data_IF_706900755620
#
_entry.id   IF_706900755620
#
_cell.length_a   1.000
_cell.length_b   1.000
_cell.length_c   1.000
_cell.angle_alpha   90.00
_cell.angle_beta   90.00
_cell.angle_gamma   90.00
#
_symmetry.space_group_name_H-M   'P 1'
#
loop_
_entity.id
_entity.type
_entity.pdbx_description
1 polymer ?
#
# COMPACT_ATOMS: atom_id res chain seq x y z
N UNK A 1 11.51 52.09 30.11
CA UNK A 1 12.69 51.45 30.17
C UNK A 1 11.57 50.14 30.76
N UNK A 2 11.95 49.22 29.89
CA UNK A 2 11.06 47.31 30.64
C UNK A 2 11.77 47.22 31.80
N UNK A 3 10.86 46.69 32.43
CA UNK A 3 10.92 46.37 33.78
C UNK A 3 11.20 44.86 33.86
N UNK A 4 12.53 44.49 34.24
CA UNK A 4 13.55 43.01 33.85
C UNK A 4 13.24 42.08 35.28
N UNK A 5 12.92 41.26 35.08
CA UNK A 5 12.43 39.78 35.89
C UNK A 5 13.77 38.98 36.13
N UNK A 6 14.25 38.42 37.28
CA UNK A 6 15.42 37.40 36.91
C UNK A 6 14.27 36.15 37.13
N UNK A 7 14.93 35.33 36.65
CA UNK A 7 14.31 34.08 36.39
C UNK A 7 15.53 32.98 36.80
N UNK A 8 15.84 31.96 37.43
CA UNK A 8 16.56 30.96 37.21
C UNK A 8 16.16 29.50 36.85
N UNK A 9 17.29 29.14 35.90
CA UNK A 9 16.46 27.60 35.52
C UNK A 9 17.88 26.50 35.45
N UNK A 10 17.71 25.85 35.55
CA UNK A 10 18.59 24.30 35.76
C UNK A 10 18.77 24.08 34.77
N UNK A 11 19.93 23.76 33.99
CA UNK A 11 20.24 22.79 32.60
C UNK A 11 21.47 21.87 33.20
N UNK A 12 21.54 20.90 32.15
CA UNK A 12 22.32 20.28 31.88
C UNK A 12 23.73 20.57 31.97
N UNK A 13 24.88 20.43 32.06
CA UNK A 13 26.27 20.93 32.01
C UNK A 13 26.63 20.79 30.48
N UNK A 14 26.80 19.60 29.79
CA UNK A 14 26.88 19.51 28.30
C UNK A 14 25.88 20.63 27.20
N UNK A 15 24.85 20.86 27.78
CA UNK A 15 23.49 21.88 27.08
C UNK A 15 23.75 23.31 27.33
N UNK A 16 24.39 23.39 28.22
CA UNK A 16 24.83 25.06 29.14
C UNK A 16 26.46 25.02 28.24
N UNK A 17 27.35 24.30 28.01
CA UNK A 17 28.51 24.40 27.23
C UNK A 17 28.40 24.42 25.66
N UNK A 18 27.25 23.61 24.95
CA UNK A 18 26.32 23.97 23.53
C UNK A 18 26.29 25.30 23.41
N UNK A 19 25.25 25.80 24.37
CA UNK A 19 24.76 27.06 24.17
C UNK A 19 25.59 28.18 24.62
N UNK A 20 26.66 28.04 25.19
CA UNK A 20 27.38 28.99 25.31
C UNK A 20 28.57 29.59 23.71
N UNK A 21 28.87 27.94 23.14
CA UNK A 21 29.71 28.30 21.80
C UNK A 21 28.52 28.98 20.64
N UNK A 22 27.02 28.60 20.74
CA UNK A 22 26.42 28.95 19.97
C UNK A 22 26.11 30.76 19.98
N UNK A 23 26.46 31.11 21.49
CA UNK A 23 26.06 32.27 22.02
C UNK A 23 27.23 33.45 21.41
N UNK A 24 28.31 32.77 21.62
CA UNK A 24 29.72 33.49 21.22
C UNK A 24 30.13 33.80 19.91
N UNK A 25 29.65 32.38 19.09
CA UNK A 25 29.81 31.94 17.51
C UNK A 25 28.63 33.53 16.97
N UNK A 26 27.39 33.95 17.55
CA UNK A 26 26.38 34.99 17.43
C UNK A 26 26.72 35.98 17.84
N UNK A 27 28.04 36.23 18.32
CA UNK A 27 28.62 37.70 19.55
C UNK A 27 27.93 38.03 20.11
N UNK A 28 26.83 37.15 21.22
CA UNK A 28 25.51 37.08 21.89
C UNK A 28 26.15 36.71 23.25
N UNK A 29 25.28 37.52 24.11
CA UNK A 29 25.46 37.28 25.60
C UNK A 29 24.59 35.99 25.57
N UNK A 30 24.97 34.95 26.56
CA UNK A 30 23.99 34.02 27.31
C UNK A 30 22.60 34.64 27.56
N UNK A 31 22.37 35.57 27.98
CA UNK A 31 20.97 35.73 28.36
C UNK A 31 20.11 36.21 27.26
N UNK A 32 20.99 37.24 26.46
CA UNK A 32 20.35 37.47 25.16
C UNK A 32 19.81 35.81 24.29
N UNK A 33 21.16 35.36 24.08
CA UNK A 33 20.99 34.27 23.12
C UNK A 33 19.73 32.99 24.14
N UNK A 34 19.67 33.00 25.17
CA UNK A 34 18.44 32.50 26.11
C UNK A 34 16.98 32.78 25.79
N UNK A 35 17.01 34.09 25.77
CA UNK A 35 16.25 35.08 25.63
C UNK A 35 15.33 34.73 24.20
N UNK A 36 16.34 34.84 22.80
CA UNK A 36 15.83 34.59 22.01
C UNK A 36 15.81 32.97 21.65
N UNK A 37 15.86 31.80 22.22
CA UNK A 37 15.54 30.27 21.95
C UNK A 37 13.94 30.80 23.08
N UNK A 38 13.92 31.41 23.76
CA UNK A 38 12.42 30.89 24.28
C UNK A 38 11.48 31.92 23.55
N UNK A 39 11.48 32.51 22.88
CA UNK A 39 11.05 33.80 22.09
C UNK A 39 10.70 32.98 20.96
N UNK A 40 11.92 32.00 19.97
CA UNK A 40 12.01 30.85 18.94
C UNK A 40 10.80 30.15 19.41
N UNK A 41 10.87 29.41 20.55
CA UNK A 41 10.34 28.51 21.05
C UNK A 41 8.80 28.64 21.11
N UNK A 42 8.34 30.16 22.02
CA UNK A 42 6.91 30.23 22.14
C UNK A 42 6.67 30.95 20.31
N UNK A 43 7.14 31.14 19.44
CA UNK A 43 6.88 31.22 18.11
C UNK A 43 6.30 30.32 17.33
N UNK A 44 7.19 29.16 17.82
CA UNK A 44 6.46 27.95 17.10
C UNK A 44 5.64 27.34 18.11
N UNK A 45 4.85 27.55 19.33
CA UNK A 45 3.54 27.54 19.75
C UNK A 45 2.44 27.88 19.59
N UNK A 46 2.83 29.12 19.03
CA UNK A 46 1.79 30.34 18.45
C UNK A 46 1.43 30.05 16.97
N UNK A 47 1.80 29.07 16.57
CA UNK A 47 1.48 28.50 15.53
C UNK A 47 0.22 27.17 15.71
N UNK A 48 -1.04 28.40 15.89
CA UNK A 48 -1.98 27.66 16.42
C UNK A 48 -2.59 26.65 14.73
N UNK A 49 -2.15 25.38 14.92
CA UNK A 49 -2.11 24.88 14.15
C UNK A 49 -3.76 23.92 13.58
N UNK A 50 -4.52 24.61 13.57
CA UNK A 50 -5.63 24.44 13.18
C UNK A 50 -5.58 23.30 12.00
N UNK A 51 -5.75 21.59 12.57
CA UNK A 51 -5.81 20.81 11.44
C UNK A 51 -6.95 21.08 10.39
N UNK A 52 -6.33 21.13 9.06
CA UNK A 52 -7.51 21.86 8.03
C UNK A 52 -8.50 20.93 8.16
N UNK A 53 -8.58 19.24 8.54
CA UNK A 53 -9.62 18.35 8.94
C UNK A 53 -9.44 17.51 10.18
N UNK A 54 -10.53 17.80 10.84
CA UNK A 54 -11.46 16.78 12.05
C UNK A 54 -10.56 16.09 12.14
N UNK A 55 -10.45 14.95 13.29
CA UNK A 55 -10.49 13.69 13.88
C UNK A 55 -11.25 12.97 13.45
N UNK A 56 -12.32 13.92 12.81
CA UNK A 56 -13.77 12.91 12.54
C UNK A 56 -13.81 13.33 11.04
N UNK A 57 -13.21 13.98 10.24
CA UNK A 57 -12.96 13.92 8.79
C UNK A 57 -12.12 13.09 8.10
N UNK A 58 -10.96 12.77 9.49
CA UNK A 58 -10.23 11.84 8.57
C UNK A 58 -10.55 10.50 8.86
N UNK A 59 -11.78 10.16 9.60
CA UNK A 59 -12.17 8.82 10.18
C UNK A 59 -13.10 8.61 8.88
N UNK A 60 -14.01 9.48 9.03
CA UNK A 60 -15.13 9.43 7.56
C UNK A 60 -14.11 8.92 6.15
N UNK A 61 -13.22 9.86 5.89
CA UNK A 61 -12.76 9.45 4.72
C UNK A 61 -12.00 8.11 4.36
N UNK A 62 -11.08 7.74 5.29
CA UNK A 62 -10.30 6.72 5.42
C UNK A 62 -11.90 5.18 5.69
N UNK A 63 -12.59 5.03 6.62
CA UNK A 63 -13.89 4.74 6.21
C UNK A 63 -14.22 4.87 4.65
N UNK A 64 -14.48 5.78 4.04
CA UNK A 64 -15.05 6.06 2.68
C UNK A 64 -13.93 5.18 1.96
N UNK A 65 -12.48 5.36 1.87
CA UNK A 65 -11.66 4.85 0.99
C UNK A 65 -11.41 3.11 1.46
N UNK A 66 -11.48 2.87 2.76
CA UNK A 66 -12.07 1.31 2.93
C UNK A 66 -13.18 0.85 2.01
N UNK A 67 -14.25 1.17 2.23
CA UNK A 67 -15.03 0.99 1.66
C UNK A 67 -15.09 1.05 0.15
N UNK A 68 -14.62 1.88 -0.77
CA UNK A 68 -14.34 1.82 -2.39
C UNK A 68 -13.00 0.75 -2.65
N UNK A 69 -12.11 0.74 -1.56
CA UNK A 69 -11.17 -0.20 -1.70
C UNK A 69 -11.77 -1.82 -2.01
N UNK A 70 -12.99 -2.29 -0.74
CA UNK A 70 -13.13 -3.42 -0.78
C UNK A 70 -14.40 -3.45 -1.88
N UNK A 71 -14.86 -2.88 -2.52
CA UNK A 71 -16.08 -2.69 -3.53
C UNK A 71 -14.97 -3.01 -4.93
N UNK A 72 -13.69 -2.43 -4.95
CA UNK A 72 -13.12 -2.53 -6.22
C UNK A 72 -12.40 -3.98 -5.94
N UNK A 73 -12.17 -4.49 -4.81
CA UNK A 73 -11.59 -5.97 -4.48
C UNK A 73 -12.63 -7.31 -5.04
N UNK A 74 -13.42 -6.67 -4.32
CA UNK A 74 -15.06 -7.87 -4.50
C UNK A 74 -15.59 -7.84 -5.92
N UNK A 75 -15.37 -6.84 -6.90
CA UNK A 75 -15.25 -6.52 -8.41
C UNK A 75 -14.76 -7.53 -9.27
N UNK A 76 -13.14 -7.39 -8.69
CA UNK A 76 -12.19 -7.96 -9.28
C UNK A 76 -12.05 -9.18 -8.76
N UNK A 77 -12.07 -9.59 -7.52
CA UNK A 77 -12.31 -10.92 -7.35
C UNK A 77 -13.69 -11.43 -8.31
N UNK A 78 -14.41 -11.10 -8.38
CA UNK A 78 -15.49 -12.08 -9.30
C UNK A 78 -15.56 -11.77 -10.56
N UNK A 79 -14.72 -10.91 -11.16
CA UNK A 79 -14.24 -10.60 -12.97
C UNK A 79 -13.33 -11.66 -12.85
N UNK A 80 -12.43 -12.12 -11.75
CA UNK A 80 -11.61 -13.37 -12.06
C UNK A 80 -11.97 -14.40 -11.56
N UNK A 81 -13.19 -14.65 -11.06
CA UNK A 81 -14.30 -15.86 -11.21
C UNK A 81 -14.59 -16.22 -12.14
N UNK A 82 -15.71 -15.27 -12.82
CA UNK A 82 -16.20 -15.23 -14.21
C UNK A 82 -14.80 -15.64 -15.65
N UNK A 83 -14.04 -14.99 -15.36
CA UNK A 83 -12.69 -15.53 -16.27
C UNK A 83 -12.30 -16.71 -16.45
N UNK A 84 -12.22 -16.99 -15.05
CA UNK A 84 -12.06 -18.76 -15.13
C UNK A 84 -12.88 -19.80 -15.29
N UNK A 85 -14.31 -19.35 -15.05
CA UNK A 85 -15.58 -20.19 -15.38
C UNK A 85 -15.68 -20.14 -16.95
N UNK A 86 -15.59 -19.25 -17.56
CA UNK A 86 -15.11 -19.32 -19.02
C UNK A 86 -14.25 -19.73 -19.87
N UNK A 87 -12.63 -19.58 -19.22
CA UNK A 87 -11.97 -20.01 -20.02
C UNK A 87 -11.95 -22.05 -19.42
N UNK A 88 -12.82 -22.08 -18.17
CA UNK A 88 -13.02 -23.31 -18.34
C UNK A 88 -13.95 -24.17 -19.25
N UNK A 89 -14.88 -23.36 -19.57
CA UNK A 89 -15.42 -23.82 -20.60
C UNK A 89 -15.02 -23.92 -21.93
N UNK A 90 -14.64 -22.83 -22.58
CA UNK A 90 -13.84 -23.03 -23.20
C UNK A 90 -12.75 -24.02 -23.74
N UNK A 91 -12.18 -24.59 -22.02
CA UNK A 91 -10.99 -25.35 -22.80
C UNK A 91 -11.95 -26.98 -22.98
N UNK A 92 -12.96 -26.94 -22.02
CA UNK A 92 -13.81 -28.14 -22.03
C UNK A 92 -14.54 -28.38 -24.14
N UNK A 93 -14.79 -27.12 -24.10
CA UNK A 93 -15.21 -26.90 -25.34
C UNK A 93 -14.39 -27.35 -26.69
N UNK A 94 -13.10 -26.79 -26.58
CA UNK A 94 -12.32 -27.46 -27.51
C UNK A 94 -11.96 -29.32 -27.18
N UNK A 95 -11.49 -29.62 -25.95
CA UNK A 95 -11.47 -31.25 -25.78
C UNK A 95 -12.51 -32.10 -26.13
N UNK A 96 -13.43 -31.49 -25.86
CA UNK A 96 -15.27 -32.41 -26.65
C UNK A 96 -14.71 -32.23 -28.47
N UNK A 97 -14.60 -31.17 -28.97
CA UNK A 97 -14.22 -31.15 -30.32
C UNK A 97 -12.75 -31.61 -31.00
N UNK A 98 -11.79 -32.33 -29.74
CA UNK A 98 -10.51 -32.51 -30.83
C UNK A 98 -10.17 -33.14 -29.30
N UNK A 99 -10.32 -34.41 -29.49
CA UNK A 99 -10.20 -35.50 -28.57
C UNK A 99 -8.81 -36.28 -28.92
N UNK A 100 -8.13 -36.11 -27.80
CA UNK A 100 -6.68 -36.62 -27.94
C UNK A 100 -5.66 -35.24 -28.14
N UNK A 101 -6.27 -34.30 -28.39
CA UNK A 101 -5.45 -32.96 -28.42
C UNK A 101 -4.31 -33.17 -27.49
N UNK A 102 -3.47 -32.44 -27.94
CA UNK A 102 -2.04 -31.93 -26.72
C UNK A 102 -2.18 -31.22 -25.95
N UNK A 103 -1.58 -31.45 -24.74
CA UNK A 103 -1.28 -29.90 -24.07
C UNK A 103 -1.07 -28.78 -24.79
N UNK A 104 0.05 -29.06 -25.81
CA UNK A 104 0.63 -27.41 -26.53
C UNK A 104 -0.29 -27.23 -27.66
N UNK A 105 -1.35 -27.84 -27.91
CA UNK A 105 -2.34 -27.30 -28.69
C UNK A 105 -3.62 -26.64 -28.07
N UNK A 106 -3.91 -27.46 -26.99
CA UNK A 106 -4.91 -26.21 -26.49
C UNK A 106 -4.05 -24.89 -25.95
N UNK A 107 -2.84 -25.23 -25.52
CA UNK A 107 -2.19 -23.95 -24.45
C UNK A 107 -1.97 -22.57 -25.91
N UNK A 108 -1.89 -22.84 -27.38
CA UNK A 108 -1.77 -22.16 -28.72
C UNK A 108 -3.16 -21.73 -28.76
N UNK A 109 -4.49 -22.67 -28.91
CA UNK A 109 -5.76 -21.94 -28.73
C UNK A 109 -6.52 -21.08 -27.66
N UNK A 110 -5.89 -21.45 -26.25
CA UNK A 110 -5.71 -20.24 -25.83
C UNK A 110 -5.17 -19.19 -25.58
N UNK A 111 -3.90 -19.17 -25.81
CA UNK A 111 -2.85 -17.85 -25.95
C UNK A 111 -3.49 -16.98 -27.14
N UNK A 112 -4.25 -17.43 -28.49
CA UNK A 112 -4.48 -16.95 -29.35
C UNK A 112 -5.48 -15.99 -28.95
N UNK A 113 -6.32 -16.61 -28.07
CA UNK A 113 -7.43 -16.17 -27.80
C UNK A 113 -7.55 -15.17 -26.00
N UNK A 114 -7.17 -15.69 -25.30
CA UNK A 114 -6.97 -15.15 -23.92
C UNK A 114 -5.35 -15.57 -23.30
N UNK A 115 -4.83 -14.90 -22.30
CA UNK A 115 -3.58 -14.59 -21.92
C UNK A 115 -3.61 -15.83 -20.68
N UNK A 116 -2.51 -16.39 -20.90
CA UNK A 116 -0.63 -16.80 -20.18
C UNK A 116 -1.18 -18.08 -18.82
N UNK A 117 -2.11 -18.37 -17.96
CA UNK A 117 -2.67 -18.99 -16.85
C UNK A 117 -3.47 -20.69 -17.20
N UNK A 118 -2.98 -21.14 -18.29
CA UNK A 118 -3.61 -22.18 -18.26
C UNK A 118 -3.10 -23.33 -17.54
N UNK A 119 -1.82 -22.94 -16.94
CA UNK A 119 -1.65 -24.80 -16.03
C UNK A 119 -2.48 -24.82 -14.79
N UNK A 120 -2.85 -23.56 -14.58
CA UNK A 120 -3.53 -23.43 -12.49
C UNK A 120 -5.09 -23.94 -13.47
N UNK A 121 -5.53 -23.42 -14.47
CA UNK A 121 -6.91 -24.83 -14.86
C UNK A 121 -7.57 -25.83 -15.52
N UNK A 122 -6.46 -26.01 -15.95
CA UNK A 122 -6.03 -27.50 -16.40
C UNK A 122 -5.76 -28.32 -15.45
N UNK A 123 -5.09 -28.05 -14.40
CA UNK A 123 -4.59 -28.58 -13.20
C UNK A 123 -6.11 -28.93 -12.36
N UNK A 124 -6.84 -27.77 -11.87
CA UNK A 124 -8.27 -28.08 -11.58
C UNK A 124 -8.95 -28.61 -12.51
N UNK A 125 -8.97 -28.91 -13.45
CA UNK A 125 -10.11 -29.46 -14.78
C UNK A 125 -9.40 -31.16 -14.21
N UNK A 126 -8.11 -31.26 -14.67
CA UNK A 126 -7.65 -33.21 -14.82
C UNK A 126 -8.52 -33.94 -13.32
N UNK A 127 -9.44 -34.66 -13.39
CA UNK A 127 -9.80 -35.68 -12.88
C UNK A 127 -11.73 -34.93 -12.64
N UNK A 128 -12.05 -34.21 -12.82
CA UNK A 128 -13.10 -33.67 -12.47
C UNK A 128 -13.94 -33.56 -13.72
N UNK A 129 -13.04 -33.20 -15.21
CA UNK A 129 -13.98 -32.64 -16.45
C UNK A 129 -13.39 -34.01 -17.73
N UNK A 130 -11.54 -33.71 -17.21
CA UNK A 130 -10.74 -33.57 -18.02
C UNK A 130 -9.53 -35.02 -17.70
N UNK A 131 -9.07 -35.96 -18.76
CA UNK A 131 -7.96 -36.88 -18.27
C UNK A 131 -7.01 -36.88 -19.26
N UNK A 132 -5.89 -36.52 -18.03
CA UNK A 132 -4.54 -36.62 -19.00
C UNK A 132 -3.72 -37.60 -18.73
N UNK A 133 -3.53 -38.10 -19.96
CA UNK A 133 -2.80 -39.76 -19.82
C UNK A 133 -1.38 -39.37 -20.02
N UNK A 134 -0.82 -40.64 -19.54
CA UNK A 134 0.49 -40.64 -19.33
C UNK A 134 1.89 -39.74 -20.98
N UNK A 135 1.05 -39.49 -21.56
CA UNK A 135 1.66 -39.52 -22.93
C UNK A 135 1.11 -37.81 -22.97
N UNK A 136 0.68 -37.17 -22.26
CA UNK A 136 0.54 -35.79 -22.23
C UNK A 136 -0.91 -34.86 -23.00
N UNK A 137 -1.70 -36.31 -23.39
CA UNK A 137 -2.59 -35.74 -24.01
C UNK A 137 -4.08 -36.07 -23.17
N UNK A 138 -4.93 -35.08 -23.90
CA UNK A 138 -6.08 -34.63 -22.94
C UNK A 138 -7.28 -35.05 -23.53
N UNK A 139 -8.54 -35.57 -23.19
CA UNK A 139 -9.56 -36.47 -23.27
C UNK A 139 -10.21 -35.49 -22.06
N UNK A 140 -11.87 -35.78 -22.60
CA UNK A 140 -12.90 -35.69 -21.76
C UNK A 140 -12.59 -36.90 -21.03
N UNK A 141 -13.93 -36.43 -19.80
CA UNK A 141 -13.96 -38.26 -18.88
C UNK A 141 -15.65 -38.37 -19.26
#
# INVERSE_FOLDING_TARGET
>A
MTEKHHIGVYTPQDRYEMWKQEADELGMSMSQWANAMVEAGLKKFDRDIQPEESKSDLRKRNTQLWNDYEKVRKERDKLETQLHQTERRAIVEFVEENQGCRYKEIAQHLAKNRGSRLTKLLDALDGEEIEIDEEGRVNRL
#
